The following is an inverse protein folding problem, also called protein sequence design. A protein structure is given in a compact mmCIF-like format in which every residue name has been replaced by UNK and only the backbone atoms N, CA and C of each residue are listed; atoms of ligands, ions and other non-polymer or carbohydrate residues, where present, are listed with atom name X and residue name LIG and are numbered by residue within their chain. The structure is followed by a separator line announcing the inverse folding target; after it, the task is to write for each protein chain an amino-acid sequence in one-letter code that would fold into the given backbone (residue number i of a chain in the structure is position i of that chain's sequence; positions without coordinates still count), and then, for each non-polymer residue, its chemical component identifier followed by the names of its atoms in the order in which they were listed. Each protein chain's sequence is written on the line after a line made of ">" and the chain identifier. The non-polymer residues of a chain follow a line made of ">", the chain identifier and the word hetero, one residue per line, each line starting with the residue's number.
data_IF_688189206273
#
_entry.id   IF_688189206273
#
_cell.length_a   1.000
_cell.length_b   1.000
_cell.length_c   1.000
_cell.angle_alpha   90.00
_cell.angle_beta   90.00
_cell.angle_gamma   90.00
#
_symmetry.space_group_name_H-M   'P 1'
#
loop_
_entity.id
_entity.type
_entity.pdbx_description
1 polymer ?
#
# COMPACT_ATOMS: atom_id res chain seq x y z
N UNK A 1 19.44 -24.39 3.43
CA UNK A 1 18.85 -23.38 2.99
C UNK A 1 17.72 -23.19 3.06
N UNK A 2 17.61 -21.32 3.67
CA UNK A 2 15.90 -20.64 4.02
C UNK A 2 15.27 -21.16 2.61
N UNK A 3 15.44 -20.73 1.55
CA UNK A 3 14.64 -21.14 0.00
C UNK A 3 14.22 -22.25 0.08
N UNK A 4 14.93 -23.69 0.63
CA UNK A 4 14.43 -25.10 0.78
C UNK A 4 13.02 -24.87 1.54
N UNK A 5 13.19 -24.88 2.89
CA UNK A 5 12.66 -24.70 4.09
C UNK A 5 11.46 -24.14 4.11
N UNK A 6 11.15 -22.78 3.24
CA UNK A 6 10.01 -22.12 2.79
C UNK A 6 9.30 -22.65 1.45
N UNK A 7 10.12 -23.13 0.95
CA UNK A 7 8.83 -23.86 -0.08
C UNK A 7 8.80 -25.76 0.46
N UNK A 8 8.86 -25.93 1.25
CA UNK A 8 8.99 -27.20 1.75
C UNK A 8 7.63 -26.56 2.11
N UNK A 9 7.77 -25.77 3.59
CA UNK A 9 6.45 -24.99 4.39
C UNK A 9 5.07 -25.09 3.48
N UNK A 10 5.71 -24.09 1.99
CA UNK A 10 4.41 -23.91 0.84
C UNK A 10 3.50 -24.68 0.34
N UNK A 11 4.84 -25.56 -0.13
CA UNK A 11 4.37 -26.88 -1.21
C UNK A 11 4.26 -27.88 -0.09
N UNK A 12 4.96 -28.31 0.30
CA UNK A 12 4.63 -29.72 1.37
C UNK A 12 3.84 -29.88 2.57
N UNK A 13 3.43 -28.77 3.09
CA UNK A 13 2.91 -28.62 4.12
C UNK A 13 1.63 -28.15 4.44
N UNK A 14 1.73 -28.21 2.42
CA UNK A 14 0.39 -27.46 2.00
C UNK A 14 -0.72 -26.10 2.34
N UNK A 15 0.62 -25.30 2.87
CA UNK A 15 0.26 -23.68 2.99
C UNK A 15 -0.66 -23.09 2.29
N UNK A 16 0.33 -23.10 0.79
CA UNK A 16 -0.54 -22.42 -0.26
C UNK A 16 -1.88 -23.09 -0.42
N UNK A 17 -2.04 -23.88 -0.53
CA UNK A 17 -3.70 -24.76 -0.39
C UNK A 17 -4.93 -23.97 0.36
N UNK A 18 -3.86 -23.64 1.93
CA UNK A 18 -4.82 -23.19 3.04
C UNK A 18 -5.12 -21.71 2.24
N UNK A 19 -3.92 -20.94 1.63
CA UNK A 19 -4.15 -19.33 1.51
C UNK A 19 -5.38 -19.82 0.60
N UNK A 20 -5.15 -20.95 -0.22
CA UNK A 20 -5.85 -20.45 -1.46
C UNK A 20 -7.34 -20.41 -1.10
N UNK A 21 -7.90 -21.39 -0.49
CA UNK A 21 -9.03 -22.16 0.42
C UNK A 21 -9.74 -20.75 1.16
N UNK A 22 -8.41 -20.19 1.61
CA UNK A 22 -8.96 -18.58 2.92
C UNK A 22 -9.48 -17.67 1.61
N UNK A 23 -8.48 -17.08 0.44
CA UNK A 23 -8.65 -16.15 -0.21
C UNK A 23 -10.43 -16.32 -1.02
N UNK A 24 -10.52 -17.82 -1.72
CA UNK A 24 -11.81 -18.17 -2.49
C UNK A 24 -13.23 -17.76 -1.65
N UNK A 25 -13.17 -17.83 -0.25
CA UNK A 25 -13.55 -17.55 0.61
C UNK A 25 -14.09 -15.82 1.06
N UNK A 26 -13.09 -15.30 0.34
CA UNK A 26 -12.95 -13.88 0.74
C UNK A 26 -12.90 -13.10 -0.52
N UNK A 27 -12.36 -13.91 -1.76
CA UNK A 27 -12.50 -12.84 -2.66
C UNK A 27 -10.77 -13.28 -3.59
N UNK A 28 -11.34 -13.20 -4.86
CA UNK A 28 -10.29 -14.10 -5.82
C UNK A 28 -8.60 -13.20 -6.33
N UNK A 29 -9.23 -11.93 -5.68
CA UNK A 29 -7.98 -10.67 -6.03
C UNK A 29 -7.32 -11.01 -5.17
N UNK A 30 -7.46 -11.53 -4.24
CA UNK A 30 -6.49 -11.53 -2.33
C UNK A 30 -5.67 -13.14 -2.38
N UNK A 31 -6.09 -14.43 -3.48
CA UNK A 31 -5.28 -15.05 -3.97
C UNK A 31 -4.02 -14.93 -4.66
N UNK A 32 -4.16 -14.36 -5.29
CA UNK A 32 -3.00 -13.92 -6.28
C UNK A 32 -1.71 -12.72 -5.82
N UNK A 33 -2.86 -12.02 -4.70
CA UNK A 33 -1.74 -10.87 -4.48
C UNK A 33 -1.04 -12.03 -2.72
N UNK A 34 -1.51 -13.19 -2.32
CA UNK A 34 -0.73 -13.76 -1.69
C UNK A 34 0.30 -14.74 -1.80
N UNK A 35 0.00 -15.22 -3.81
CA UNK A 35 0.72 -16.04 -4.09
C UNK A 35 1.79 -15.28 -4.40
N UNK A 36 2.02 -13.42 -4.77
CA UNK A 36 2.79 -12.39 -5.28
C UNK A 36 3.66 -12.34 -3.73
N UNK A 37 3.21 -12.50 -2.89
CA UNK A 37 3.88 -12.44 -1.57
C UNK A 37 4.61 -13.39 -1.33
N UNK A 38 3.77 -14.46 -1.57
CA UNK A 38 5.00 -15.87 -1.41
C UNK A 38 6.05 -16.22 -2.04
N UNK A 39 5.91 -15.83 -3.66
CA UNK A 39 6.73 -15.58 -4.42
C UNK A 39 7.94 -14.70 -4.04
N UNK A 40 7.72 -13.70 -3.43
CA UNK A 40 8.40 -12.51 -2.98
C UNK A 40 9.88 -13.24 -1.63
N UNK A 41 8.69 -13.48 -0.83
CA UNK A 41 9.54 -14.80 0.12
C UNK A 41 10.39 -15.35 0.36
N UNK A 42 10.24 -16.08 -1.12
CA UNK A 42 10.56 -17.83 -1.21
C UNK A 42 11.68 -17.14 -1.93
N UNK A 43 12.15 -15.86 -3.53
CA UNK A 43 12.98 -15.26 -3.55
C UNK A 43 13.90 -14.41 -2.55
N UNK A 44 13.08 -14.00 -1.78
CA UNK A 44 14.31 -12.97 -0.69
C UNK A 44 15.20 -14.10 0.54
N UNK A 45 14.59 -15.29 0.61
CA UNK A 45 14.89 -16.25 1.50
C UNK A 45 16.40 -16.67 0.76
N UNK A 46 16.24 -17.18 -0.96
CA UNK A 46 17.36 -17.72 -1.53
C UNK A 46 18.36 -16.46 -1.58
N UNK A 47 18.66 -15.59 -1.21
CA UNK A 47 19.77 -14.31 -0.79
C UNK A 47 20.59 -15.12 0.19
N UNK A 48 19.97 -16.20 1.48
CA UNK A 48 20.85 -16.22 2.35
C UNK A 48 21.37 -17.71 2.62
N UNK A 49 22.52 -18.11 3.22
CA UNK A 49 23.22 -19.47 3.19
C UNK A 49 22.26 -20.17 4.59
N UNK A 50 21.51 -19.46 5.20
CA UNK A 50 21.52 -20.02 6.36
C UNK A 50 20.40 -19.31 7.21
N UNK A 51 19.70 -20.31 7.79
CA UNK A 51 18.31 -19.94 8.20
C UNK A 51 18.61 -18.61 9.72
N UNK A 52 19.67 -18.91 10.17
CA UNK A 52 20.04 -18.12 10.88
C UNK A 52 20.22 -16.42 10.68
N UNK A 53 21.33 -16.56 9.43
CA UNK A 53 21.44 -15.28 8.45
C UNK A 53 20.31 -14.26 7.87
N UNK A 54 19.47 -15.45 7.53
CA UNK A 54 17.97 -14.30 7.39
C UNK A 54 17.43 -14.38 8.18
N UNK A 55 17.06 -14.80 9.56
CA UNK A 55 16.43 -14.44 10.46
C UNK A 55 17.34 -13.32 11.54
N UNK A 56 18.16 -12.84 10.94
CA UNK A 56 19.18 -11.76 11.78
C UNK A 56 19.24 -10.66 10.73
N UNK A 57 18.61 -10.71 9.28
CA UNK A 57 18.75 -9.86 8.65
C UNK A 57 17.39 -9.22 8.66
N UNK A 58 16.19 -10.17 8.63
CA UNK A 58 14.77 -9.87 9.48
C UNK A 58 14.49 -9.30 10.37
N UNK A 59 15.32 -8.96 11.37
CA UNK A 59 15.39 -8.62 12.73
C UNK A 59 15.87 -7.16 12.85
N UNK A 60 17.60 -7.16 11.80
CA UNK A 60 17.85 -5.75 11.69
C UNK A 60 16.72 -5.12 11.21
N UNK A 61 16.41 -5.62 9.79
CA UNK A 61 15.19 -4.98 8.65
C UNK A 61 14.15 -4.28 9.58
N UNK A 62 13.88 -5.00 10.60
CA UNK A 62 12.69 -4.35 11.76
C UNK A 62 12.78 -3.42 12.68
N UNK A 63 14.38 -3.71 13.20
CA UNK A 63 14.56 -2.26 14.12
C UNK A 63 15.07 -1.41 13.41
N UNK A 64 15.51 -0.71 12.03
CA UNK A 64 15.37 0.33 11.07
C UNK A 64 13.96 0.51 10.70
N UNK A 65 13.22 -0.18 10.47
CA UNK A 65 11.46 0.27 10.44
C UNK A 65 11.18 1.05 11.37
N UNK A 66 11.67 -0.11 12.95
CA UNK A 66 11.10 1.19 14.08
C UNK A 66 11.36 2.41 14.54
N UNK A 67 13.01 2.06 13.77
CA UNK A 67 14.03 3.27 14.30
C UNK A 67 13.31 4.61 13.33
N UNK A 68 13.00 4.21 12.18
CA UNK A 68 12.45 5.03 11.32
C UNK A 68 10.93 5.84 11.83
N UNK A 69 10.32 4.85 12.02
CA UNK A 69 8.81 4.94 12.40
C UNK A 69 8.69 5.71 13.83
N UNK A 70 9.58 5.65 15.01
CA UNK A 70 9.91 6.35 15.84
C UNK A 70 10.62 7.97 15.87
N UNK A 71 11.50 8.07 14.37
CA UNK A 71 11.68 9.20 14.51
C UNK A 71 10.54 10.19 13.61
N UNK A 72 10.01 9.72 12.75
CA UNK A 72 8.39 10.50 12.05
C UNK A 72 7.56 10.68 13.75
N UNK A 73 7.29 9.71 14.41
CA UNK A 73 6.11 10.34 15.61
C UNK A 73 6.10 10.90 16.33
N UNK A 74 7.81 11.49 16.35
CA UNK A 74 8.14 12.63 17.06
C UNK A 74 7.21 14.22 16.76
N UNK A 75 6.64 14.90 17.43
CA UNK A 75 5.91 16.22 17.20
C UNK A 75 6.80 16.65 16.84
N UNK A 76 8.18 16.81 16.74
CA UNK A 76 9.30 17.31 16.51
C UNK A 76 10.41 16.95 15.18
N UNK A 77 10.13 15.95 14.97
CA UNK A 77 11.12 15.22 13.82
C UNK A 77 11.36 16.20 13.11
N UNK A 78 12.63 16.79 12.98
CA UNK A 78 12.81 18.03 12.01
C UNK A 78 13.49 16.70 10.88
N UNK A 79 12.29 16.84 9.84
CA UNK A 79 12.65 16.47 8.55
C UNK A 79 13.47 16.89 7.66
N UNK A 80 14.45 16.31 7.40
CA UNK A 80 15.75 16.81 6.89
C UNK A 80 15.01 17.97 5.90
N UNK A 81 16.11 18.80 5.49
CA UNK A 81 15.23 19.60 4.63
C UNK A 81 15.84 19.24 2.93
N UNK A 82 14.43 19.31 2.08
CA UNK A 82 13.93 18.66 1.11
C UNK A 82 13.46 17.04 0.65
N UNK A 83 13.34 16.28 2.16
CA UNK A 83 12.91 15.03 1.81
C UNK A 83 11.43 14.67 1.91
N UNK A 84 10.97 13.67 1.44
CA UNK A 84 9.88 13.14 1.03
C UNK A 84 9.06 12.79 2.24
N UNK A 85 7.89 13.31 2.57
CA UNK A 85 7.08 12.29 3.20
C UNK A 85 6.26 11.50 2.80
N UNK A 86 5.86 10.64 3.97
CA UNK A 86 4.63 9.55 3.31
C UNK A 86 4.09 9.59 4.52
N UNK A 87 2.63 10.32 4.03
CA UNK A 87 1.45 10.05 5.25
C UNK A 87 0.37 9.34 4.70
N UNK A 88 -0.43 8.89 5.63
CA UNK A 88 -1.58 8.47 5.43
C UNK A 88 -2.17 9.70 5.45
N UNK A 89 -3.89 10.02 4.92
CA UNK A 89 -4.93 10.97 4.59
C UNK A 89 -4.89 11.22 6.28
N UNK A 90 -5.32 10.44 7.24
CA UNK A 90 -5.43 10.60 8.33
C UNK A 90 -4.28 11.43 9.04
N UNK A 91 -3.22 11.23 9.27
CA UNK A 91 -2.49 11.25 9.16
C UNK A 91 -1.83 13.15 9.17
N UNK A 92 -2.05 13.42 7.84
CA UNK A 92 -2.00 14.31 6.66
C UNK A 92 -3.06 15.53 7.24
N UNK A 93 -3.68 15.56 8.33
CA UNK A 93 -4.72 16.42 9.11
C UNK A 93 -4.40 17.45 9.64
N UNK A 94 -4.63 18.94 9.36
CA UNK A 94 -3.86 19.92 9.85
C UNK A 94 -2.24 20.13 9.66
N UNK A 95 -1.86 19.40 8.54
CA UNK A 95 -0.46 19.83 7.98
C UNK A 95 -0.93 20.18 6.49
N UNK A 96 0.08 21.26 6.15
CA UNK A 96 0.03 21.77 4.25
C UNK A 96 1.76 21.29 3.89
N UNK A 97 1.68 21.29 2.81
CA UNK A 97 2.81 20.85 1.79
C UNK A 97 2.77 21.46 0.51
N UNK A 98 3.81 21.82 0.33
CA UNK A 98 4.00 22.78 -1.13
C UNK A 98 3.70 21.97 -2.51
N UNK A 99 4.06 20.76 -2.43
CA UNK A 99 3.59 19.78 -3.46
C UNK A 99 2.80 18.26 -2.79
N UNK A 100 2.07 17.87 -3.30
CA UNK A 100 0.91 17.05 -2.88
C UNK A 100 0.94 15.87 -4.05
N UNK A 101 1.38 14.51 -4.07
CA UNK A 101 1.42 13.79 -4.58
C UNK A 101 0.37 12.25 -4.12
N UNK A 102 -1.09 12.42 -4.61
CA UNK A 102 -1.68 11.40 -4.37
C UNK A 102 -1.48 9.87 -4.81
N UNK A 103 -1.19 8.92 -4.98
CA UNK A 103 -0.95 7.84 -5.77
C UNK A 103 -2.02 6.94 -5.45
N UNK A 104 -2.72 6.15 -6.51
CA UNK A 104 -3.92 5.02 -6.63
C UNK A 104 -5.12 5.90 -6.34
N UNK A 105 -5.24 6.61 -7.39
CA UNK A 105 -6.62 7.40 -6.99
C UNK A 105 -6.97 6.49 -8.40
N UNK A 106 -7.75 5.26 -7.98
CA UNK A 106 -8.25 4.41 -8.77
C UNK A 106 -9.97 3.82 -7.62
N UNK A 107 -10.64 3.30 -8.33
CA UNK A 107 -12.02 2.30 -7.67
C UNK A 107 -11.48 1.74 -7.13
N UNK A 108 -12.01 1.27 -5.77
CA UNK A 108 -11.53 0.57 -4.75
C UNK A 108 -10.58 0.72 -3.71
N UNK A 109 -10.30 1.79 -4.13
CA UNK A 109 -9.11 2.42 -3.21
C UNK A 109 -9.77 4.12 -2.68
N UNK A 110 -10.05 4.70 -3.29
CA UNK A 110 -11.12 5.80 -3.88
C UNK A 110 -12.03 6.10 -4.40
N UNK A 111 -13.58 5.97 -3.77
CA UNK A 111 -13.51 5.14 -2.62
C UNK A 111 -13.72 3.67 -1.78
N UNK A 112 -12.65 3.89 -0.83
CA UNK A 112 -12.04 2.04 0.07
C UNK A 112 -13.11 0.98 -0.18
N UNK A 113 -13.02 0.01 -0.46
CA UNK A 113 -13.70 -1.19 -0.32
C UNK A 113 -15.08 -1.03 -1.95
N UNK A 114 -15.75 -2.02 -1.37
CA UNK A 114 -16.95 -2.04 -2.40
C UNK A 114 -18.11 -1.73 -1.76
N UNK A 115 -17.99 -1.00 -1.13
CA UNK A 115 -19.23 -0.49 -0.49
C UNK A 115 -20.29 0.61 -1.46
N UNK A 116 -21.49 0.46 -1.85
CA UNK A 116 -22.20 1.16 -2.54
C UNK A 116 -23.04 2.19 -1.83
N UNK A 117 -23.02 1.76 -0.22
CA UNK A 117 -23.42 2.77 0.93
C UNK A 117 -23.47 4.35 0.63
N UNK A 118 -24.59 5.35 0.41
CA UNK A 118 -24.24 6.45 0.33
C UNK A 118 -23.56 7.73 1.05
N UNK A 119 -23.72 7.38 2.52
CA UNK A 119 -22.90 7.59 3.53
C UNK A 119 -21.70 7.51 3.82
N UNK A 120 -21.17 6.24 3.22
CA UNK A 120 -19.51 5.93 2.97
C UNK A 120 -19.09 6.38 2.11
N UNK A 121 -19.70 6.30 0.85
CA UNK A 121 -18.97 7.52 -0.22
C UNK A 121 -19.02 8.97 -0.09
N UNK A 122 -19.64 9.39 0.67
CA UNK A 122 -19.81 10.75 1.02
C UNK A 122 -18.25 11.09 2.16
N UNK A 123 -18.49 9.90 3.17
CA UNK A 123 -17.34 10.34 3.85
C UNK A 123 -15.96 9.97 3.36
N UNK A 124 -15.92 9.50 2.27
CA UNK A 124 -14.40 8.82 1.33
C UNK A 124 -14.30 9.82 0.76
N UNK A 125 -15.47 10.52 0.17
CA UNK A 125 -15.31 12.04 -0.53
C UNK A 125 -14.57 12.72 0.26
N UNK A 126 -15.01 13.20 1.56
CA UNK A 126 -14.27 13.91 2.59
C UNK A 126 -13.39 13.81 2.95
N UNK A 127 -12.44 12.29 3.16
CA UNK A 127 -11.09 11.69 3.13
C UNK A 127 -10.31 12.37 2.08
N UNK A 128 -10.80 11.96 0.43
CA UNK A 128 -10.36 12.70 -0.72
C UNK A 128 -9.85 14.09 -0.58
N UNK A 129 -11.06 14.55 -0.28
CA UNK A 129 -10.84 16.38 -0.20
C UNK A 129 -9.74 16.56 0.54
N UNK A 130 -9.69 16.31 1.70
CA UNK A 130 -8.99 16.62 3.08
C UNK A 130 -7.89 16.55 2.32
N UNK A 131 -7.58 15.08 1.72
CA UNK A 131 -6.18 15.03 1.00
C UNK A 131 -5.65 16.00 -0.45
N UNK A 132 -6.33 16.11 -0.98
CA UNK A 132 -6.00 17.07 -2.12
C UNK A 132 -6.33 19.10 -1.29
N UNK A 133 -6.58 19.20 -0.56
CA UNK A 133 -6.82 20.55 0.09
C UNK A 133 -5.17 20.36 1.08
N UNK A 134 -4.45 19.66 1.38
CA UNK A 134 -3.06 19.35 1.92
C UNK A 134 -2.08 20.27 0.96
N UNK A 135 -2.26 20.08 -0.64
CA UNK A 135 -1.51 21.04 -1.25
C UNK A 135 -1.66 22.39 -0.97
N UNK A 136 -0.15 23.15 -1.15
CA UNK A 136 -0.44 24.81 -1.34
C UNK A 136 -0.23 25.24 -2.35
N UNK A 137 0.64 24.33 -3.31
CA UNK A 137 1.07 24.97 -4.71
C UNK A 137 0.71 23.97 -5.86
N UNK A 138 1.31 22.89 -5.56
CA UNK A 138 1.34 21.39 -6.70
C UNK A 138 0.26 20.51 -6.31
N UNK A 139 -0.34 19.60 -7.10
CA UNK A 139 -1.00 18.77 -6.54
C UNK A 139 -1.03 17.65 -7.66
N UNK A 140 -0.93 16.63 -7.62
CA UNK A 140 -0.91 15.06 -8.98
C UNK A 140 -1.89 14.64 -8.03
N UNK A 141 -2.60 13.84 -8.88
CA UNK A 141 -3.47 12.80 -8.39
C UNK A 141 -3.39 11.83 -9.65
N UNK A 142 -2.76 10.68 -8.98
CA UNK A 142 -2.25 9.72 -10.30
C UNK A 142 -3.07 8.30 -10.08
N UNK A 143 -3.42 7.99 -10.78
CA UNK A 143 -4.55 6.58 -11.11
C UNK A 143 -3.57 5.96 -11.96
N UNK A 144 -3.65 4.51 -11.70
CA UNK A 144 -3.13 3.15 -12.71
C UNK A 144 -4.54 2.95 -13.66
N UNK A 145 -3.91 3.14 -14.99
CA UNK A 145 -4.92 2.10 -16.05
C UNK A 145 -4.90 0.27 -15.91
N UNK A 146 -4.19 -0.20 -15.42
CA UNK A 146 -3.68 -1.68 -14.85
C UNK A 146 -3.34 -2.23 -16.66
N UNK A 147 -3.61 -3.57 -16.17
CA UNK A 147 -3.17 -3.99 -17.94
C UNK A 147 -4.67 -4.82 -18.49
N UNK A 148 -4.37 -5.32 -19.67
CA UNK A 148 -5.46 -5.54 -20.34
C UNK A 148 -6.30 -6.64 -19.62
N UNK A 149 -6.08 -7.83 -19.31
CA UNK A 149 -6.12 -8.72 -17.86
C UNK A 149 -6.70 -8.39 -16.66
N UNK A 150 -6.56 -7.21 -15.93
CA UNK A 150 -6.80 -6.47 -14.78
C UNK A 150 -6.75 -5.28 -15.32
N UNK A 151 -8.02 -4.74 -15.71
CA UNK A 151 -7.90 -3.74 -15.98
C UNK A 151 -8.26 -2.43 -14.46
N UNK A 152 -8.00 -1.49 -14.10
CA UNK A 152 -8.45 -0.45 -12.84
C UNK A 152 -8.56 0.64 -14.02
N UNK A 153 -9.81 1.34 -13.29
CA UNK A 153 -10.39 2.41 -13.33
C UNK A 153 -10.24 3.55 -12.45
N UNK A 154 -9.93 4.96 -13.00
CA UNK A 154 -9.94 6.09 -12.13
C UNK A 154 -11.21 5.41 -11.47
N UNK A 155 -11.03 6.55 -9.67
CA UNK A 155 -11.62 6.89 -8.83
C UNK A 155 -12.69 8.19 -9.71
N UNK A 156 -14.05 7.60 -9.04
CA UNK A 156 -14.99 8.53 -9.34
C UNK A 156 -15.40 9.33 -9.05
N UNK A 157 -14.36 10.07 -8.01
CA UNK A 157 -13.93 11.40 -7.51
C UNK A 157 -13.22 12.38 -8.38
N UNK A 158 -12.48 11.62 -9.74
CA UNK A 158 -11.60 12.38 -10.68
C UNK A 158 -12.64 12.80 -11.81
N UNK A 159 -13.90 12.18 -11.76
CA UNK A 159 -14.93 11.84 -12.70
C UNK A 159 -14.63 14.15 -13.19
N UNK A 160 -15.41 14.42 -11.48
CA UNK A 160 -15.81 16.27 -11.72
C UNK A 160 -14.51 16.63 -11.95
N UNK A 161 -13.15 16.36 -11.40
CA UNK A 161 -12.19 17.41 -11.94
C UNK A 161 -11.62 17.41 -13.39
N UNK A 162 -12.16 16.57 -13.91
CA UNK A 162 -11.66 16.22 -15.92
C UNK A 162 -12.43 17.54 -16.18
N UNK A 163 -13.42 18.13 -15.86
CA UNK A 163 -14.33 19.15 -16.26
C UNK A 163 -13.24 20.87 -16.71
N UNK A 164 -12.14 20.57 -15.47
CA UNK A 164 -11.08 21.54 -15.13
C UNK A 164 -10.23 21.52 -15.84
N UNK A 165 -9.55 20.67 -16.54
CA UNK A 165 -8.44 20.54 -17.36
C UNK A 165 -7.97 21.34 -18.18
N UNK A 166 -7.29 22.87 -17.90
CA UNK A 166 -6.68 23.33 -18.95
C UNK A 166 -5.57 22.79 -19.92
#
# INVERSE_FOLDING_TARGET
>A
EPKLAVTFVCKACGYERYLRQRANVENSEKTQEWEEILNYIVEEAGHFKTAKEWQEAQEAFGEQLRKGVARESGDNAQVADGAVRLLTVHASKGLEFDSVWIPDCNEKNFPHGNGLDPEHIEEERRIFYVAMTRAKKDLELLCLTGTAERPRFPSRFLIPLNRYRR
#
